data_IF_596239572976
#
_entry.id   IF_596239572976
#
_cell.length_a   1.000
_cell.length_b   1.000
_cell.length_c   1.000
_cell.angle_alpha   90.00
_cell.angle_beta   90.00
_cell.angle_gamma   90.00
#
_symmetry.space_group_name_H-M   'P 1'
#
loop_
_entity.id
_entity.type
_entity.pdbx_description
1 polymer ?
#
# COMPACT_ATOMS: atom_id res chain seq x y z
N UNK A 1 -0.52 -2.32 -14.74
CA UNK A 1 -1.95 -1.70 -14.95
C UNK A 1 -2.16 -1.10 -13.30
N UNK A 2 -1.92 -2.04 -12.31
CA UNK A 2 -2.38 -2.15 -10.74
C UNK A 2 -1.61 -0.79 -10.29
N UNK A 3 -0.49 -1.14 -10.47
CA UNK A 3 0.47 -0.05 -10.07
C UNK A 3 0.12 1.39 -10.67
N UNK A 4 -0.20 1.42 -11.75
CA UNK A 4 -0.82 2.65 -11.82
C UNK A 4 -2.05 2.99 -11.90
N UNK A 5 -3.11 2.24 -11.51
CA UNK A 5 -4.33 2.61 -10.61
C UNK A 5 -3.84 3.05 -9.22
N UNK A 6 -3.33 2.50 -8.59
CA UNK A 6 -3.05 2.94 -7.18
C UNK A 6 -1.76 4.06 -7.52
N UNK A 7 -1.35 4.75 -7.94
CA UNK A 7 -1.20 6.23 -8.63
C UNK A 7 -1.84 7.32 -8.35
N UNK A 8 -3.78 6.81 -8.33
CA UNK A 8 -4.74 7.67 -8.24
C UNK A 8 -5.24 7.32 -6.71
N UNK A 9 -4.95 6.69 -6.09
CA UNK A 9 -5.60 6.86 -4.68
C UNK A 9 -4.72 7.72 -3.93
N UNK A 10 -3.93 8.46 -4.16
CA UNK A 10 -3.48 9.50 -3.37
C UNK A 10 -4.23 10.73 -3.77
N UNK A 11 -3.98 11.01 -5.09
CA UNK A 11 -5.22 11.81 -6.15
C UNK A 11 -6.46 11.77 -5.42
N UNK A 12 -7.03 10.94 -5.33
CA UNK A 12 -8.57 11.23 -4.83
C UNK A 12 -8.71 11.11 -3.26
N UNK A 13 -7.75 10.39 -2.65
CA UNK A 13 -7.25 10.86 -1.19
C UNK A 13 -7.60 12.40 -0.89
N UNK A 14 -6.70 13.09 -1.48
CA UNK A 14 -6.40 14.38 -1.53
C UNK A 14 -7.59 15.29 -1.72
N UNK A 15 -8.54 14.94 -2.88
CA UNK A 15 -9.88 15.43 -3.74
C UNK A 15 -10.71 14.97 -2.66
N UNK A 16 -10.86 13.99 -1.91
CA UNK A 16 -12.16 13.54 -0.79
C UNK A 16 -11.97 14.64 0.51
N UNK A 17 -13.09 15.21 0.22
CA UNK A 17 -13.18 16.35 1.45
C UNK A 17 -13.19 15.93 3.02
N UNK A 18 -13.74 14.58 2.99
CA UNK A 18 -13.63 13.98 4.34
C UNK A 18 -12.33 13.78 4.96
N UNK A 19 -12.44 13.26 6.56
CA UNK A 19 -11.41 12.76 7.60
C UNK A 19 -10.85 11.49 7.08
N UNK A 20 -9.74 11.38 7.70
CA UNK A 20 -8.84 9.78 6.99
C UNK A 20 -9.64 8.58 7.35
N UNK A 21 -10.19 8.82 8.73
CA UNK A 21 -11.13 7.95 9.23
C UNK A 21 -12.26 7.15 8.20
N UNK A 22 -12.93 8.83 7.84
CA UNK A 22 -14.65 8.66 7.30
C UNK A 22 -13.73 8.31 5.96
N UNK A 23 -13.09 8.58 5.45
CA UNK A 23 -12.10 7.43 3.96
C UNK A 23 -11.96 6.58 4.33
N UNK A 24 -10.94 6.13 4.87
CA UNK A 24 -11.20 4.65 5.23
C UNK A 24 -12.33 3.37 5.38
N UNK A 25 -13.21 4.19 6.40
CA UNK A 25 -14.58 3.42 6.39
C UNK A 25 -15.18 2.98 5.53
N UNK A 26 -15.52 4.25 4.46
CA UNK A 26 -15.93 4.03 3.31
C UNK A 26 -15.63 3.24 2.35
N UNK A 27 -14.21 3.51 2.08
CA UNK A 27 -13.58 2.90 1.28
C UNK A 27 -13.63 1.36 1.50
N UNK A 28 -13.18 0.88 2.70
CA UNK A 28 -13.42 -0.45 3.19
C UNK A 28 -14.83 -1.06 3.13
N UNK A 29 -15.89 -0.40 3.37
CA UNK A 29 -16.72 -0.94 3.39
C UNK A 29 -17.80 -0.95 1.69
N UNK A 30 -17.67 0.18 0.74
CA UNK A 30 -17.54 -0.35 -0.08
C UNK A 30 -16.67 -1.23 -1.20
N UNK A 31 -15.30 -1.22 -0.97
CA UNK A 31 -14.58 -2.28 -1.22
C UNK A 31 -15.05 -3.74 -0.68
N UNK A 32 -15.55 -3.73 0.22
CA UNK A 32 -15.97 -5.31 0.78
C UNK A 32 -17.43 -5.54 -0.32
N UNK A 33 -18.10 -4.48 -0.31
CA UNK A 33 -19.67 -5.05 -0.90
C UNK A 33 -18.97 -5.53 -2.68
N UNK A 34 -18.28 -4.72 -3.03
CA UNK A 34 -17.73 -4.72 -4.33
C UNK A 34 -17.20 -6.20 -4.21
N UNK A 35 -16.22 -6.32 -3.85
CA UNK A 35 -15.63 -8.00 -3.75
C UNK A 35 -16.51 -9.32 -3.21
N UNK A 36 -17.43 -9.13 -2.11
CA UNK A 36 -18.36 -9.41 -2.27
C UNK A 36 -19.33 -10.19 -3.85
N UNK A 37 -19.21 -9.22 -3.83
CA UNK A 37 -20.48 -9.32 -5.37
C UNK A 37 -19.46 -10.15 -6.72
N UNK A 38 -18.80 -9.82 -6.81
CA UNK A 38 -17.33 -10.42 -7.65
C UNK A 38 -17.29 -11.34 -7.27
N UNK A 39 -17.08 -12.18 -6.21
CA UNK A 39 -16.60 -13.54 -5.74
C UNK A 39 -18.01 -14.18 -6.26
N UNK A 40 -19.20 -13.64 -5.53
CA UNK A 40 -20.51 -14.36 -5.66
C UNK A 40 -21.28 -14.10 -6.93
N UNK A 41 -21.14 -13.14 -7.86
CA UNK A 41 -22.14 -12.98 -9.05
C UNK A 41 -21.11 -13.37 -9.88
N UNK A 42 -19.59 -13.22 -10.27
CA UNK A 42 -19.16 -12.85 -11.21
C UNK A 42 -18.13 -14.32 -11.49
N UNK A 43 -17.38 -14.38 -9.90
CA UNK A 43 -16.61 -16.04 -10.17
C UNK A 43 -17.32 -16.74 -9.71
N UNK A 44 -18.84 -16.77 -9.32
CA UNK A 44 -19.47 -17.94 -8.71
C UNK A 44 -18.68 -18.74 -7.78
N UNK A 45 -17.66 -18.56 -6.77
CA UNK A 45 -16.62 -18.74 -5.95
C UNK A 45 -17.47 -18.90 -4.84
N UNK A 46 -16.93 -19.70 -3.37
CA UNK A 46 -17.75 -19.78 -2.24
C UNK A 46 -16.59 -18.71 -1.61
N UNK A 47 -17.15 -18.12 -0.77
CA UNK A 47 -16.99 -17.38 0.45
C UNK A 47 -16.03 -18.49 1.63
N UNK A 48 -16.24 -19.59 1.76
CA UNK A 48 -16.30 -20.28 2.40
C UNK A 48 -14.57 -20.58 3.30
N UNK A 49 -14.65 -20.09 4.22
CA UNK A 49 -12.89 -20.48 5.30
C UNK A 49 -13.02 -20.73 6.32
N UNK A 50 -11.65 -21.73 6.56
CA UNK A 50 -11.66 -21.98 7.89
C UNK A 50 -11.82 -21.38 9.12
N UNK A 51 -12.02 -21.11 10.57
CA UNK A 51 -12.21 -20.07 11.51
C UNK A 51 -10.52 -19.85 11.65
N UNK A 52 -9.86 -20.46 11.61
CA UNK A 52 -8.45 -19.99 11.91
C UNK A 52 -8.12 -19.16 10.93
N UNK A 53 -8.23 -19.51 9.44
CA UNK A 53 -7.71 -18.81 8.53
C UNK A 53 -8.49 -17.39 8.68
N UNK A 54 -9.93 -17.39 8.89
CA UNK A 54 -10.72 -16.17 9.05
C UNK A 54 -10.12 -15.02 9.97
N UNK A 55 -9.93 -15.67 11.10
CA UNK A 55 -9.20 -14.82 12.11
C UNK A 55 -7.72 -14.19 12.14
N UNK A 56 -6.55 -15.15 10.45
CA UNK A 56 -5.75 -14.59 10.24
C UNK A 56 -6.11 -13.32 9.16
N UNK A 57 -6.42 -13.41 8.74
CA UNK A 57 -7.35 -12.32 7.45
C UNK A 57 -7.80 -11.83 8.09
N UNK A 58 -9.05 -11.79 9.12
CA UNK A 58 -9.05 -10.34 9.87
C UNK A 58 -8.07 -9.48 10.83
N UNK A 59 -7.27 -10.41 11.10
CA UNK A 59 -6.13 -9.84 12.10
C UNK A 59 -5.28 -8.87 10.39
N UNK A 60 -4.56 -9.36 9.22
CA UNK A 60 -4.30 -8.66 8.20
C UNK A 60 -4.83 -7.68 7.93
N UNK A 61 -6.28 -7.81 7.85
CA UNK A 61 -7.48 -6.66 7.72
C UNK A 61 -7.31 -5.18 8.55
N UNK A 62 -6.88 -5.42 9.46
CA UNK A 62 -6.70 -4.24 11.10
C UNK A 62 -5.23 -3.91 10.62
N UNK A 63 -4.42 -4.56 10.22
CA UNK A 63 -3.08 -3.87 9.66
C UNK A 63 -3.38 -3.10 8.23
N UNK A 64 -4.13 -3.76 7.59
CA UNK A 64 -4.41 -2.91 6.49
C UNK A 64 -5.14 -1.51 6.42
N UNK A 65 -6.29 -1.76 7.09
CA UNK A 65 -7.35 -0.35 7.74
C UNK A 65 -6.18 0.25 8.31
N UNK A 66 -5.43 -0.04 9.54
CA UNK A 66 -4.28 1.35 10.11
C UNK A 66 -3.01 1.79 9.15
N UNK A 67 -2.65 1.19 8.00
CA UNK A 67 -1.60 1.56 7.25
C UNK A 67 -2.89 2.62 6.17
N UNK A 68 -3.73 2.38 5.44
CA UNK A 68 -5.13 3.17 4.83
C UNK A 68 -5.14 4.55 5.85
N UNK A 69 -4.87 4.29 7.08
CA UNK A 69 -5.71 5.23 7.99
C UNK A 69 -4.47 6.00 8.12
N UNK A 70 -3.14 5.83 8.32
CA UNK A 70 -2.07 6.34 7.96
C UNK A 70 -1.20 7.41 6.87
N UNK A 71 -2.07 6.24 5.80
CA UNK A 71 -1.76 6.98 4.58
C UNK A 71 -2.37 7.77 4.30
N UNK A 72 -3.74 8.33 4.49
CA UNK A 72 -4.49 9.11 4.05
C UNK A 72 -4.83 10.28 5.24
N UNK A 73 -3.94 9.84 6.45
CA UNK A 73 -3.46 11.12 7.46
C UNK A 73 -2.33 12.03 7.42
N UNK A 74 -1.48 10.98 6.98
CA UNK A 74 -0.08 11.62 6.06
C UNK A 74 -0.55 12.62 4.83
N UNK A 75 -1.64 12.39 4.03
CA UNK A 75 -1.70 13.46 3.36
C UNK A 75 -2.63 14.12 3.60
N UNK A 76 -3.34 14.49 4.77
CA UNK A 76 -3.96 15.51 5.08
C UNK A 76 -2.97 16.27 5.92
N UNK A 77 -2.46 15.76 6.79
CA UNK A 77 -1.46 17.06 7.35
C UNK A 77 -0.55 17.04 6.83
N UNK A 78 -0.19 16.59 5.60
CA UNK A 78 1.09 17.27 4.39
C UNK A 78 0.57 17.72 3.09
N UNK A 79 1.26 16.97 2.02
CA UNK A 79 0.76 16.29 1.27
C UNK A 79 0.94 15.13 0.18
N UNK A 80 0.35 14.90 -0.91
CA UNK A 80 0.51 13.83 -1.95
C UNK A 80 1.79 13.62 -1.90
N UNK A 81 2.59 14.26 -1.89
CA UNK A 81 4.02 14.06 -2.28
C UNK A 81 5.34 13.09 -1.17
N UNK A 82 4.91 14.06 0.24
CA UNK A 82 5.36 13.28 1.31
C UNK A 82 4.76 12.08 1.37
N UNK A 83 3.30 11.81 1.57
CA UNK A 83 2.76 10.50 1.45
C UNK A 83 3.57 9.89 0.56
N UNK A 84 3.51 9.82 -0.81
CA UNK A 84 4.00 8.85 -1.29
C UNK A 84 5.40 8.67 -1.64
N UNK A 85 6.33 9.35 -1.30
CA UNK A 85 8.29 9.53 -1.03
C UNK A 85 8.31 8.52 0.53
N UNK A 86 7.37 8.58 1.21
CA UNK A 86 7.21 7.44 2.01
C UNK A 86 7.05 6.18 1.59
N UNK A 87 6.17 5.98 1.00
CA UNK A 87 6.09 4.51 0.75
C UNK A 87 7.65 3.92 0.05
N UNK A 88 8.36 4.90 -0.40
CA UNK A 88 9.37 4.03 -1.49
C UNK A 88 9.92 3.07 0.11
N UNK A 89 10.13 3.93 0.91
CA UNK A 89 10.97 2.80 2.24
C UNK A 89 9.86 1.70 2.70
N UNK A 90 8.98 1.52 1.84
CA UNK A 90 8.29 -0.07 1.93
C UNK A 90 9.44 -1.10 1.23
N UNK A 91 10.66 -1.28 0.34
CA UNK A 91 11.73 -1.94 -0.09
C UNK A 91 12.61 -2.21 1.13
N UNK A 92 12.92 -1.03 1.78
CA UNK A 92 13.55 -1.55 2.95
C UNK A 92 13.01 -2.17 4.03
N UNK A 93 11.79 -1.55 4.00
CA UNK A 93 11.03 -2.58 5.08
C UNK A 93 11.17 -4.43 4.86
N UNK A 94 10.76 -4.67 3.63
CA UNK A 94 10.77 -5.53 2.51
C UNK A 94 11.98 -6.54 2.99
N UNK A 95 13.24 -5.61 2.68
CA UNK A 95 14.46 -6.01 2.36
C UNK A 95 14.51 -6.72 4.19
N UNK A 96 14.23 -6.23 5.03
CA UNK A 96 14.79 -6.70 6.54
C UNK A 96 13.31 -7.55 7.04
N UNK A 97 11.77 -7.55 6.68
CA UNK A 97 10.95 -8.51 6.98
C UNK A 97 10.62 -9.89 6.34
N UNK A 98 11.04 -9.89 4.73
CA UNK A 98 10.62 -10.94 4.08
C UNK A 98 11.81 -12.22 4.14
N UNK A 99 13.38 -11.59 4.71
CA UNK A 99 14.08 -12.34 5.26
C UNK A 99 13.95 -13.30 6.70
N UNK A 100 13.40 -12.54 7.60
CA UNK A 100 13.02 -12.90 8.85
C UNK A 100 11.94 -13.81 8.70
N UNK A 101 10.48 -13.82 7.73
CA UNK A 101 9.43 -14.83 7.76
C UNK A 101 9.59 -15.43 6.96
N UNK A 102 10.49 -15.66 6.11
CA UNK A 102 10.74 -16.72 5.06
C UNK A 102 11.89 -17.56 5.01
N UNK A 103 12.29 -16.97 5.90
CA UNK A 103 13.94 -17.62 6.42
C UNK A 103 14.94 -17.90 5.33
N UNK A 104 14.73 -16.84 4.37
CA UNK A 104 16.05 -16.14 3.13
C UNK A 104 17.07 -15.50 3.97
N UNK A 105 17.87 -15.39 3.34
CA UNK A 105 19.55 -14.58 3.45
C UNK A 105 19.30 -13.33 3.19
N UNK A 106 19.42 -12.32 4.13
CA UNK A 106 19.60 -11.23 3.03
C UNK A 106 20.86 -11.02 2.34
N UNK A 107 20.36 -9.96 1.39
CA UNK A 107 21.25 -9.63 -0.35
C UNK A 107 22.36 -8.62 0.30
N UNK A 108 23.54 -8.72 0.15
CA UNK A 108 24.19 -7.37 0.49
C UNK A 108 23.92 -5.81 -0.65
N UNK A 109 22.90 -6.35 -1.64
CA UNK A 109 22.45 -5.35 -2.58
C UNK A 109 20.70 -4.71 -1.76
N UNK A 110 20.36 -5.44 -0.52
CA UNK A 110 19.65 -5.10 -0.02
C UNK A 110 19.85 -3.93 1.15
N UNK A 111 20.90 -4.40 1.98
CA UNK A 111 21.64 -3.37 2.46
C UNK A 111 22.23 -2.44 2.31
N UNK A 112 22.64 -2.52 0.99
CA UNK A 112 23.38 -0.88 -0.14
C UNK A 112 22.32 -0.19 0.02
N UNK A 113 21.01 -0.61 -0.52
CA UNK A 113 19.76 0.04 -1.22
C UNK A 113 19.33 0.21 0.46
N UNK A 114 18.91 0.01 1.59
CA UNK A 114 18.45 0.51 2.41
C UNK A 114 18.97 1.62 3.63
N UNK A 115 20.64 1.26 3.10
CA UNK A 115 21.37 2.81 3.76
C UNK A 115 21.02 3.65 2.99
N UNK A 116 21.47 4.17 1.62
CA UNK A 116 20.63 4.98 1.10
C UNK A 116 19.17 4.86 0.78
N UNK A 117 18.39 4.50 1.39
CA UNK A 117 16.83 5.03 1.30
C UNK A 117 16.74 5.72 3.23
N UNK A 118 17.11 5.06 3.81
CA UNK A 118 17.39 6.15 5.29
C UNK A 118 18.44 7.26 5.12
N UNK A 119 19.40 7.35 3.98
CA UNK A 119 19.95 8.85 3.43
C UNK A 119 19.05 9.95 3.55
N UNK A 120 18.21 9.36 1.87
CA UNK A 120 17.19 10.06 1.57
C UNK A 120 16.46 10.35 2.57
N UNK A 121 15.60 9.32 3.28
CA UNK A 121 14.72 10.28 4.10
C UNK A 121 15.26 10.65 5.09
N UNK A 122 16.19 10.97 6.04
CA UNK A 122 16.35 11.47 6.46
C UNK A 122 16.94 13.26 6.02
N UNK A 123 17.76 13.38 4.51
CA UNK A 123 17.36 14.41 4.01
C UNK A 123 16.19 14.90 4.03
N UNK A 124 15.26 14.49 3.80
CA UNK A 124 13.62 14.90 3.47
C UNK A 124 13.04 15.53 4.89
N UNK A 125 13.56 14.26 5.60
CA UNK A 125 12.78 14.95 7.16
C UNK A 125 13.42 16.28 7.60
N UNK A 126 14.89 16.40 7.25
CA UNK A 126 15.37 17.32 7.93
C UNK A 126 15.14 18.80 6.92
N UNK A 127 14.70 18.60 5.18
CA UNK A 127 14.46 19.99 4.36
C UNK A 127 13.23 20.28 4.64
N UNK A 128 11.99 19.23 5.35
CA UNK A 128 10.54 19.75 5.09
C UNK A 128 10.23 19.06 6.40
N UNK A 129 11.00 19.62 7.30
CA UNK A 129 10.50 19.87 8.61
C UNK A 129 9.49 20.15 9.21
N UNK A 130 8.52 21.30 8.31
CA UNK A 130 7.33 21.52 8.45
C UNK A 130 6.03 20.20 8.57
N UNK A 131 6.69 19.48 7.71
CA UNK A 131 6.06 18.27 7.35
C UNK A 131 5.98 16.52 8.29
N UNK A 132 6.67 16.97 9.03
CA UNK A 132 7.01 15.97 10.15
C UNK A 132 6.44 14.57 10.93
N UNK A 133 5.06 15.13 10.72
CA UNK A 133 4.11 14.47 11.12
C UNK A 133 3.32 13.73 10.20
N UNK A 134 3.54 14.42 8.86
CA UNK A 134 3.03 13.69 7.57
C UNK A 134 4.36 12.83 6.99
N UNK A 135 5.28 13.00 7.38
CA UNK A 135 6.80 12.04 7.16
C UNK A 135 6.39 10.69 8.53
N UNK A 136 5.93 10.85 9.62
CA UNK A 136 6.34 9.58 10.65
C UNK A 136 4.75 9.21 10.02
N UNK A 137 3.78 9.61 9.64
CA UNK A 137 2.95 8.81 9.37
C UNK A 137 2.44 7.57 7.87
N UNK A 138 3.43 8.53 7.46
CA UNK A 138 4.14 8.55 5.98
C UNK A 138 4.99 7.19 6.14
N UNK A 139 5.59 7.13 7.11
CA UNK A 139 6.75 5.30 7.32
C UNK A 139 5.92 4.40 8.35
N UNK A 140 4.72 4.83 8.87
CA UNK A 140 4.32 4.17 9.54
C UNK A 140 3.44 3.18 8.63
N UNK A 141 2.98 4.02 7.72
CA UNK A 141 1.93 3.64 6.82
C UNK A 141 2.83 2.47 5.55
N UNK A 142 4.16 2.81 5.39
CA UNK A 142 4.94 1.80 4.98
C UNK A 142 4.87 0.40 5.23
N UNK A 143 5.22 0.56 6.77
CA UNK A 143 5.58 -0.56 7.70
C UNK A 143 4.58 -0.99 7.58
N UNK A 144 3.66 -0.99 8.09
CA UNK A 144 2.24 -1.75 7.71
C UNK A 144 2.14 -2.34 6.51
N UNK A 145 2.01 -1.73 5.46
CA UNK A 145 1.76 -1.80 4.22
C UNK A 145 2.97 -3.33 3.62
N UNK A 146 3.74 -2.97 3.93
CA UNK A 146 5.03 -4.38 3.86
C UNK A 146 4.54 -5.16 4.78
N UNK A 147 4.28 -4.98 6.02
CA UNK A 147 3.96 -6.60 6.91
C UNK A 147 2.35 -7.04 6.41
N UNK A 148 1.63 -6.34 6.03
CA UNK A 148 0.79 -6.93 5.58
C UNK A 148 0.92 -8.07 4.06
N UNK A 149 1.61 -6.96 2.94
CA UNK A 149 1.95 -7.75 1.84
C UNK A 149 2.92 -9.16 2.09
N UNK A 150 4.01 -9.07 2.95
CA UNK A 150 4.59 -9.79 2.91
C UNK A 150 4.20 -11.48 3.68
N UNK A 151 2.74 -11.37 4.66
CA UNK A 151 1.52 -11.88 5.09
C UNK A 151 1.06 -12.80 4.22
N UNK A 152 0.60 -11.73 2.91
CA UNK A 152 -0.18 -12.61 2.09
C UNK A 152 0.28 -13.37 1.19
N UNK A 153 1.85 -12.95 1.19
CA UNK A 153 2.49 -13.90 0.90
C UNK A 153 2.76 -15.30 1.05
N UNK A 154 2.45 -15.46 2.54
CA UNK A 154 1.92 -16.71 3.19
C UNK A 154 0.89 -17.30 3.16
N UNK A 155 -0.06 -16.54 2.59
CA UNK A 155 -1.58 -16.80 2.82
C UNK A 155 -1.69 -17.14 1.56
N UNK A 156 -1.17 -16.88 0.79
CA UNK A 156 -1.67 -17.27 -1.08
C UNK A 156 -1.42 -19.17 -1.12
N UNK A 157 -2.47 -19.36 -1.68
CA UNK A 157 -2.40 -21.05 -2.05
C UNK A 157 -3.36 -21.61 -0.52
N UNK A 158 -3.64 -20.84 0.26
CA UNK A 158 -4.51 -21.60 1.48
C UNK A 158 -5.78 -21.27 1.27
N UNK A 159 -6.33 -20.56 0.34
CA UNK A 159 -7.65 -20.26 0.06
C UNK A 159 -7.75 -19.13 -1.20
N UNK A 160 -8.46 -18.75 -2.24
CA UNK A 160 -8.46 -18.25 -3.43
C UNK A 160 -8.06 -16.83 -2.95
N UNK A 161 -7.59 -15.96 -4.05
CA UNK A 161 -6.96 -14.18 -3.54
C UNK A 161 -8.38 -13.41 -3.37
N UNK A 162 -9.67 -13.89 -4.21
CA UNK A 162 -10.87 -13.31 -3.67
C UNK A 162 -11.18 -13.31 -2.18
N UNK A 163 -11.01 -14.43 -1.90
CA UNK A 163 -11.41 -14.89 -0.27
C UNK A 163 -10.05 -13.76 0.75
N UNK A 164 -9.14 -13.92 0.35
CA UNK A 164 -7.91 -13.24 0.76
C UNK A 164 -8.59 -11.81 1.09
N UNK A 165 -8.77 -11.37 0.06
CA UNK A 165 -8.79 -9.84 -0.18
C UNK A 165 -10.45 -9.36 0.63
N UNK A 166 -11.07 -10.05 0.47
CA UNK A 166 -12.70 -9.74 0.97
C UNK A 166 -12.36 -9.88 2.49
N UNK A 167 -11.87 -10.52 3.03
CA UNK A 167 -11.82 -10.80 4.43
C UNK A 167 -11.08 -9.93 5.29
N UNK A 168 -9.93 -9.97 4.63
CA UNK A 168 -8.54 -8.78 4.75
C UNK A 168 -9.66 -7.11 4.72
N UNK A 169 -10.11 -7.31 3.59
CA UNK A 169 -10.60 -5.37 3.90
C UNK A 169 -12.19 -5.50 4.62
N UNK A 170 -12.72 -6.94 4.49
CA UNK A 170 -14.09 -6.76 5.68
C UNK A 170 -13.45 -6.25 6.87
N UNK A 171 -12.86 -7.75 7.27
CA UNK A 171 -11.41 -7.70 8.62
C UNK A 171 -11.16 -6.00 9.15
N UNK A 172 -11.11 -5.24 8.11
CA UNK A 172 -10.47 -3.69 8.54
C UNK A 172 -11.88 -2.84 8.51
N UNK A 173 -12.74 -3.34 7.93
CA UNK A 173 -14.06 -2.46 8.20
C UNK A 173 -14.64 -2.89 9.10
N UNK A 174 -14.21 -4.31 9.73
CA UNK A 174 -15.05 -4.11 11.15
C UNK A 174 -14.28 -3.41 12.25
N UNK A 175 -12.64 -3.17 12.14
CA UNK A 175 -12.17 -3.09 12.77
C UNK A 175 -12.59 -1.50 13.02
N UNK A 176 -12.46 -0.52 12.26
CA UNK A 176 -13.10 0.82 11.63
C UNK A 176 -14.44 1.25 12.34
N UNK A 177 -15.17 0.02 12.48
CA UNK A 177 -16.67 0.36 12.58
C UNK A 177 -16.39 0.40 14.09
N UNK A 178 -16.24 -0.60 14.94
CA UNK A 178 -15.61 -0.62 16.19
C UNK A 178 -15.23 0.48 16.96
N UNK A 179 -14.27 1.01 16.11
CA UNK A 179 -13.37 2.51 17.01
C UNK A 179 -14.34 3.55 16.26
N UNK A 180 -15.59 3.92 15.75
CA UNK A 180 -16.82 4.50 15.93
C UNK A 180 -18.13 4.55 16.79
N UNK A 181 -18.26 2.95 16.89
CA UNK A 181 -18.80 2.44 18.18
C UNK A 181 -17.89 3.16 19.20
N UNK A 182 -16.87 2.83 19.85
CA UNK A 182 -16.34 2.96 21.26
C UNK A 182 -16.03 4.87 21.09
N UNK A 183 -15.19 5.39 20.53
CA UNK A 183 -15.35 6.90 20.59
C UNK A 183 -16.40 7.78 20.16
N UNK A 184 -17.58 7.11 20.46
CA UNK A 184 -18.74 8.56 20.32
C UNK A 184 -18.83 9.12 18.96
N UNK A 185 -17.99 8.91 18.23
CA UNK A 185 -17.88 9.99 16.83
C UNK A 185 -18.97 9.43 15.57
N UNK A 186 -19.73 8.26 16.08
CA UNK A 186 -20.21 7.75 14.83
C UNK A 186 -21.50 8.64 14.00
N UNK A 187 -21.86 9.77 14.70
CA UNK A 187 -22.53 11.19 13.57
C UNK A 187 -21.47 11.65 12.29
N UNK A 188 -20.35 10.99 12.27
CA UNK A 188 -19.36 12.04 11.68
C UNK A 188 -19.54 10.76 10.36
N UNK A 189 -19.81 9.53 10.56
CA UNK A 189 -20.27 9.07 9.35
C UNK A 189 -21.21 9.67 8.28
N UNK A 190 -22.20 10.08 9.06
CA UNK A 190 -23.56 10.59 8.05
C UNK A 190 -23.06 11.97 7.53
N UNK A 191 -22.06 12.62 7.67
CA UNK A 191 -21.55 13.85 7.44
C UNK A 191 -21.10 13.95 6.22
N UNK A 192 -20.67 12.94 4.97
CA UNK A 192 -20.09 13.06 4.22
C UNK A 192 -21.39 13.41 2.59
N UNK A 193 -20.37 14.18 1.86
CA UNK A 193 -21.07 14.86 0.48
C UNK A 193 -21.77 14.06 -0.52
N UNK A 194 -22.94 13.95 -1.36
CA UNK A 194 -22.54 13.13 -2.42
C UNK A 194 -21.22 13.36 -3.29
N UNK A 195 -20.75 14.14 -3.45
CA UNK A 195 -19.67 14.46 -4.26
C UNK A 195 -18.26 12.78 -3.59
N UNK A 196 -18.35 13.20 -2.45
CA UNK A 196 -17.21 12.48 -1.97
C UNK A 196 -17.66 11.10 -1.71
N UNK A 197 -19.09 10.98 -1.89
CA UNK A 197 -19.56 9.48 -1.98
C UNK A 197 -19.36 8.81 -3.26
N UNK A 198 -19.61 9.79 -4.35
CA UNK A 198 -19.33 8.85 -5.96
C UNK A 198 -17.30 8.95 -5.49
N UNK A 199 -16.41 9.86 -5.51
CA UNK A 199 -15.17 9.67 -5.11
C UNK A 199 -14.57 8.01 -4.43
N UNK A 200 -15.39 8.34 -3.14
CA UNK A 200 -15.28 6.66 -2.12
C UNK A 200 -15.86 5.75 -3.10
N UNK A 201 -16.70 5.86 -3.99
CA UNK A 201 -17.39 4.74 -4.71
C UNK A 201 -16.49 4.38 -5.87
N UNK A 202 -15.43 5.22 -6.62
CA UNK A 202 -14.74 5.19 -7.52
C UNK A 202 -13.29 4.29 -7.17
N UNK A 203 -12.84 5.26 -5.47
CA UNK A 203 -11.65 4.79 -5.00
C UNK A 203 -11.74 3.14 -4.42
N UNK A 204 -12.53 3.17 -3.92
CA UNK A 204 -12.99 1.46 -3.39
C UNK A 204 -13.58 0.27 -5.08
N UNK A 205 -13.93 0.86 -5.58
CA UNK A 205 -14.33 -0.34 -6.75
C UNK A 205 -12.59 -0.32 -7.65
N UNK A 206 -12.67 0.91 -8.45
CA UNK A 206 -11.86 0.65 -9.39
C UNK A 206 -9.94 0.66 -8.98
N UNK A 207 -10.06 1.70 -7.98
CA UNK A 207 -8.65 1.49 -7.19
C UNK A 207 -8.57 1.18 -5.97
N UNK A 208 -9.11 0.02 -5.52
CA UNK A 208 -9.51 -0.73 -4.53
C UNK A 208 -9.42 -2.15 -4.89
N UNK A 209 -10.38 -2.25 -5.29
CA UNK A 209 -11.05 -3.61 -4.88
C UNK A 209 -10.20 -4.92 -6.05
N UNK A 210 -10.07 -4.01 -7.61
CA UNK A 210 -9.80 -4.92 -8.66
C UNK A 210 -8.36 -4.52 -8.43
N UNK A 211 -7.25 -3.97 -7.97
CA UNK A 211 -5.93 -3.83 -7.86
C UNK A 211 -5.62 -4.67 -6.96
N UNK A 212 -6.29 -4.72 -5.38
CA UNK A 212 -5.47 -5.46 -4.49
C UNK A 212 -6.38 -6.50 -4.61
N UNK A 213 -7.13 -7.40 -5.68
CA UNK A 213 -7.65 -8.64 -6.03
C UNK A 213 -6.35 -9.12 -6.78
N UNK A 214 -5.93 -8.47 -8.23
CA UNK A 214 -5.24 -8.72 -8.86
C UNK A 214 -3.53 -8.90 -8.04
N UNK A 215 -3.17 -8.07 -7.02
CA UNK A 215 -2.19 -7.53 -6.20
C UNK A 215 -1.67 -8.98 -5.94
N UNK A 216 -2.72 -9.86 -5.00
CA UNK A 216 -2.74 -11.48 -4.56
C UNK A 216 -2.16 -12.15 -5.68
N UNK A 217 -3.45 -12.25 -6.21
CA UNK A 217 -3.66 -13.37 -7.75
C UNK A 217 -2.11 -13.17 -8.65
N UNK A 218 -1.57 -11.97 -8.79
CA UNK A 218 0.05 -11.77 -9.08
C UNK A 218 0.72 -12.45 -8.39
N UNK A 219 0.92 -13.15 -6.88
CA UNK A 219 1.47 -13.57 -6.27
C UNK A 219 2.19 -15.50 -6.54
N UNK A 220 0.87 -15.85 -7.33
CA UNK A 220 1.53 -17.32 -8.08
C UNK A 220 2.76 -16.64 -8.87
N UNK A 221 3.14 -15.59 -8.88
CA UNK A 221 4.04 -15.79 -10.21
C UNK A 221 5.25 -15.08 -9.63
N UNK A 222 5.16 -14.09 -9.17
CA UNK A 222 6.44 -12.92 -8.06
C UNK A 222 6.24 -13.11 -6.70
N UNK A 223 6.76 -12.70 -6.04
CA UNK A 223 7.12 -12.61 -4.53
C UNK A 223 6.76 -11.64 -3.88
N UNK A 224 6.33 -11.18 -2.60
CA UNK A 224 5.92 -9.90 -2.01
C UNK A 224 6.75 -8.96 -2.27
N UNK A 225 8.37 -9.61 -1.89
CA UNK A 225 8.95 -8.25 -2.78
C UNK A 225 8.96 -7.46 -4.20
N UNK A 226 8.89 -8.46 -4.81
CA UNK A 226 8.93 -7.73 -6.11
C UNK A 226 7.44 -7.56 -6.59
N UNK A 227 6.33 -7.52 -5.78
CA UNK A 227 5.19 -6.72 -6.42
C UNK A 227 5.33 -5.46 -5.02
N UNK A 228 6.19 -5.32 -4.16
CA UNK A 228 6.61 -4.19 -3.75
C UNK A 228 7.48 -3.24 -4.34
N UNK A 229 8.56 -4.12 -4.91
CA UNK A 229 9.21 -3.26 -5.40
C UNK A 229 8.42 -2.58 -6.81
N UNK A 230 7.79 -3.29 -7.64
CA UNK A 230 7.27 -2.34 -8.93
C UNK A 230 6.12 -1.61 -8.17
N UNK A 231 5.62 -1.58 -6.70
CA UNK A 231 4.80 -0.75 -6.54
C UNK A 231 5.23 0.51 -6.03
N UNK A 232 6.76 0.56 -5.85
CA UNK A 232 7.39 2.26 -5.91
C UNK A 232 7.66 2.64 -7.36
N UNK A 233 7.10 2.26 -8.08
CA UNK A 233 6.85 3.36 -9.15
C UNK A 233 5.70 4.19 -9.33
N UNK A 234 5.03 3.42 -8.04
CA UNK A 234 3.79 4.64 -7.86
C UNK A 234 4.07 6.05 -7.28
N UNK A 235 5.04 6.19 -6.32
CA UNK A 235 5.70 7.51 -6.18
C UNK A 235 5.95 8.62 -7.64
N UNK A 236 6.53 7.71 -8.61
CA UNK A 236 6.81 8.54 -9.62
C UNK A 236 5.62 9.19 -10.39
N UNK A 237 4.47 8.48 -10.32
CA UNK A 237 3.65 9.12 -11.04
C UNK A 237 2.82 10.37 -10.38
N UNK A 238 2.44 9.29 -9.36
CA UNK A 238 1.83 10.01 -8.41
C UNK A 238 2.31 11.44 -8.13
N UNK A 239 3.08 11.37 -7.80
CA UNK A 239 4.07 13.10 -7.26
C UNK A 239 3.99 14.24 -8.48
N UNK A 240 4.43 13.12 -9.47
CA UNK A 240 4.21 14.01 -10.91
C UNK A 240 2.45 14.69 -11.46
N UNK A 241 1.63 13.58 -11.45
CA UNK A 241 0.00 14.07 -11.45
C UNK A 241 0.03 15.11 -10.24
N UNK A 242 0.31 14.90 -8.80
CA UNK A 242 -0.04 16.25 -7.76
C UNK A 242 0.64 16.98 -8.33
N UNK A 243 1.43 17.32 -8.67
CA UNK A 243 2.02 18.63 -9.25
C UNK A 243 1.14 19.13 -10.47
N UNK A 244 0.99 18.52 -10.91
CA UNK A 244 -0.30 18.99 -12.29
C UNK A 244 -1.41 19.17 -11.83
N UNK A 245 -1.70 18.44 -10.57
CA UNK A 245 -3.80 18.37 -10.21
C UNK A 245 -3.81 19.90 -9.11
N UNK A 246 -2.73 19.74 -8.41
CA UNK A 246 -2.89 20.76 -6.84
C UNK A 246 -1.82 21.69 -7.69
N UNK A 247 -0.81 22.22 -8.03
CA UNK A 247 0.03 22.74 -8.28
C UNK A 247 1.20 23.18 -7.29
N UNK A 248 0.88 24.46 -6.49
CA UNK A 248 2.08 24.74 -5.46
C UNK A 248 1.72 24.50 -4.30
N UNK A 249 0.63 23.29 -3.86
CA UNK A 249 0.28 22.87 -2.77
C UNK A 249 1.05 21.43 -2.85
N UNK A 250 1.61 20.75 -3.99
CA UNK A 250 2.40 20.15 -4.03
C UNK A 250 3.96 20.22 -4.24
N UNK A 251 4.07 21.70 -3.98
CA UNK A 251 6.05 21.87 -4.45
C UNK A 251 6.27 21.84 -3.69
N UNK A 252 7.95 21.12 -4.09
CA UNK A 252 8.91 20.55 -2.99
C UNK A 252 10.19 21.25 -2.85
N UNK A 253 10.92 21.33 -2.08
CA UNK A 253 12.35 21.77 -2.10
C UNK A 253 13.33 20.98 -3.12
N UNK A 254 13.97 21.60 -3.50
CA UNK A 254 15.10 20.73 -4.90
C UNK A 254 15.53 19.67 -4.25
N UNK A 255 16.01 19.94 -2.75
CA UNK A 255 16.34 18.44 -1.83
C UNK A 255 15.46 17.69 -1.75
N UNK A 256 14.38 17.80 -1.70
CA UNK A 256 12.97 16.61 -1.63
C UNK A 256 13.17 15.90 -2.95
N UNK A 257 13.39 16.34 -4.16
CA UNK A 257 13.29 15.83 -5.80
C UNK A 257 14.36 15.07 -5.89
N UNK A 258 15.67 15.61 -5.21
CA UNK A 258 17.22 14.85 -5.58
C UNK A 258 17.13 13.89 -4.95
N UNK A 259 16.59 13.71 -3.61
CA UNK A 259 16.57 12.61 -2.63
C UNK A 259 15.57 11.97 -3.04
N UNK A 260 14.28 11.81 -3.38
CA UNK A 260 13.39 11.20 -3.91
C UNK A 260 13.47 10.74 -5.25
N UNK A 261 14.44 11.06 -6.13
CA UNK A 261 15.18 10.40 -7.46
C UNK A 261 16.07 9.75 -6.75
N UNK A 262 16.85 9.68 -5.87
CA UNK A 262 18.19 8.60 -5.95
C UNK A 262 17.29 7.57 -5.00
N UNK A 263 16.36 7.66 -3.80
CA UNK A 263 15.97 6.44 -3.65
C UNK A 263 15.32 5.34 -4.85
N UNK A 264 14.37 6.21 -5.74
CA UNK A 264 13.57 5.28 -6.73
C UNK A 264 14.95 5.02 -7.45
N UNK A 265 15.72 5.89 -7.94
CA UNK A 265 16.96 4.96 -8.87
C UNK A 265 17.68 3.71 -8.08
N UNK A 266 17.65 4.01 -6.61
CA UNK A 266 18.11 2.78 -5.40
C UNK A 266 17.20 1.80 -5.37
N UNK A 267 16.44 1.98 -5.78
CA UNK A 267 15.22 0.78 -6.03
C UNK A 267 15.08 0.06 -7.40
N UNK A 268 15.35 0.63 -8.58
CA UNK A 268 15.62 0.04 -9.43
C UNK A 268 16.79 -0.45 -9.78
N UNK A 269 17.65 0.49 -9.23
CA UNK A 269 18.89 -0.52 -9.82
C UNK A 269 19.14 -1.95 -8.77
N UNK A 270 18.58 -2.17 -7.44
CA UNK A 270 17.92 -3.12 -6.93
C UNK A 270 17.34 -4.28 -7.12
N UNK A 271 16.53 -3.62 -8.14
CA UNK A 271 15.69 -4.85 -8.73
C UNK A 271 16.30 -5.38 -10.24
N UNK A 272 17.11 -4.17 -10.72
CA UNK A 272 17.55 -5.01 -12.00
C UNK A 272 19.04 -6.22 -11.15
N UNK A 273 19.67 -5.66 -10.21
CA UNK A 273 20.50 -6.74 -9.96
C UNK A 273 20.07 -8.13 -9.49
N UNK A 274 18.88 -7.90 -8.88
CA UNK A 274 17.94 -9.33 -8.39
C UNK A 274 17.39 -9.88 -9.38
N UNK A 275 16.96 -9.44 -10.74
CA UNK A 275 16.67 -9.78 -11.86
C UNK A 275 17.20 -10.93 -12.37
N UNK A 276 18.74 -9.73 -12.89
CA UNK A 276 19.86 -10.88 -13.51
C UNK A 276 20.08 -11.95 -12.87
N UNK A 277 20.41 -11.86 -11.45
CA UNK A 277 20.84 -13.34 -10.60
C UNK A 277 19.76 -14.13 -10.34
N UNK A 278 18.77 -14.16 -10.45
CA UNK A 278 17.83 -15.05 -10.29
C UNK A 278 17.93 -15.43 -12.54
N UNK A 279 17.77 -14.69 -13.37
CA UNK A 279 18.25 -15.28 -14.60
C UNK A 279 19.66 -16.50 -14.29
N UNK A 280 20.43 -16.17 -13.84
CA UNK A 280 21.60 -16.71 -13.55
C UNK A 280 21.76 -18.15 -13.07
N UNK A 281 21.03 -18.15 -11.88
CA UNK A 281 20.90 -19.02 -11.04
C UNK A 281 20.06 -20.09 -12.14
N UNK A 282 18.78 -19.62 -12.54
CA UNK A 282 17.67 -20.77 -13.66
C UNK A 282 18.73 -21.14 -14.72
N UNK A 283 19.45 -20.23 -15.03
CA UNK A 283 20.49 -20.79 -16.60
C UNK A 283 21.24 -21.80 -15.82
N UNK A 284 21.67 -21.43 -14.82
CA UNK A 284 22.75 -22.77 -14.23
C UNK A 284 22.16 -24.25 -13.85
N UNK A 285 20.88 -23.94 -13.54
CA UNK A 285 19.80 -25.16 -12.90
C UNK A 285 19.77 -25.98 -14.00
N UNK A 286 19.44 -25.44 -15.46
CA UNK A 286 18.79 -25.80 -16.53
C UNK A 286 19.97 -26.58 -17.39
N UNK A 287 21.55 -26.20 -16.97
CA UNK A 287 22.19 -26.57 -18.01
C UNK A 287 22.87 -27.89 -17.00
N UNK A 288 22.93 -28.26 -15.66
CA UNK A 288 23.07 -29.53 -15.01
C UNK A 288 21.76 -30.57 -15.42
#
# INVERSE_FOLDING_TARGET
LIVFLWGFTAILGKLIHANAEVLVFYRMLFASVFLYLFIRIIKKDSIKVSKKLLLKLVGIGSLMAFHWLFFFSSIKVSNVSIALSCLGTSTLFAALLEPLIFKRKIDVSEIVMGIVIVICISLIFKVEFQYKLGIIYGLICALLGTIFSVFNGKLYGKTSSGNIIFYEIFGGFLVISLYYVFSGHISQIGEISYRDLALLTLLASVFTAYPMFESVNLMKYISPFTLILTVNLEPIYGIILAFFIFGESEKMSAVFYGASLVMILAIVVNGIIKARKKSKEVAEENML
#
